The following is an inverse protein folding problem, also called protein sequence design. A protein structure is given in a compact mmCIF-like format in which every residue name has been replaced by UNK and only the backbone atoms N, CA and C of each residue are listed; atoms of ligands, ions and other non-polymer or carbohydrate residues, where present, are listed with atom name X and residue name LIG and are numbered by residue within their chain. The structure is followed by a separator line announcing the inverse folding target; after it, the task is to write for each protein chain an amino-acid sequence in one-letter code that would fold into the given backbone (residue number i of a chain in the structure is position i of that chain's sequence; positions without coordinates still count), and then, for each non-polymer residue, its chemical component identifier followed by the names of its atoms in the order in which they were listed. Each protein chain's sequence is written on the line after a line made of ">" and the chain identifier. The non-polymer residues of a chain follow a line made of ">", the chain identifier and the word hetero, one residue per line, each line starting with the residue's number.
data_IF_239715952782
#
_entry.id   IF_239715952782
#
_cell.length_a   1.000
_cell.length_b   1.000
_cell.length_c   1.000
_cell.angle_alpha   90.00
_cell.angle_beta   90.00
_cell.angle_gamma   90.00
#
_symmetry.space_group_name_H-M   'P 1'
#
loop_
_entity.id
_entity.type
_entity.pdbx_description
1 polymer ?
#
# COMPACT_ATOMS: atom_id res chain seq x y z
N UNK A 1 23.20 -22.47 -14.02
CA UNK A 1 22.86 -22.93 -15.23
C UNK A 1 21.08 -22.92 -15.33
N UNK A 2 20.91 -22.70 -15.92
CA UNK A 2 18.98 -22.91 -15.73
C UNK A 2 18.82 -24.31 -15.63
N UNK A 3 17.87 -24.83 -14.60
CA UNK A 3 17.67 -26.57 -13.91
C UNK A 3 17.94 -27.08 -15.27
N UNK A 4 18.50 -28.27 -15.66
CA UNK A 4 18.44 -29.48 -16.69
C UNK A 4 17.00 -30.28 -16.28
N UNK A 5 16.16 -30.54 -15.19
CA UNK A 5 14.87 -30.87 -14.46
C UNK A 5 13.98 -29.96 -14.47
N UNK A 6 12.65 -30.36 -15.34
CA UNK A 6 11.63 -29.53 -14.61
C UNK A 6 11.28 -28.83 -13.29
N UNK A 7 10.01 -28.23 -13.19
CA UNK A 7 9.87 -27.32 -12.20
C UNK A 7 10.03 -28.57 -10.93
N UNK A 8 10.43 -28.58 -10.01
CA UNK A 8 10.51 -29.35 -8.38
C UNK A 8 9.00 -29.49 -8.13
N UNK A 9 8.78 -30.44 -6.90
CA UNK A 9 7.46 -30.50 -6.78
C UNK A 9 7.01 -29.46 -5.68
N UNK A 10 7.84 -28.73 -5.27
CA UNK A 10 7.61 -27.34 -4.19
C UNK A 10 7.16 -26.11 -5.48
N UNK A 11 7.65 -26.43 -6.27
CA UNK A 11 7.98 -24.89 -6.96
C UNK A 11 6.22 -24.91 -7.58
N UNK A 12 5.45 -26.40 -8.53
CA UNK A 12 4.58 -26.92 -8.44
C UNK A 12 3.59 -26.68 -7.18
N UNK A 13 3.69 -26.57 -6.45
CA UNK A 13 3.02 -26.22 -4.96
C UNK A 13 2.84 -24.83 -5.23
N UNK A 14 3.70 -24.09 -5.41
CA UNK A 14 3.67 -22.69 -5.64
C UNK A 14 2.96 -22.22 -6.60
N UNK A 15 3.11 -22.76 -7.71
CA UNK A 15 2.26 -22.50 -8.82
C UNK A 15 0.44 -22.99 -8.59
N UNK A 16 0.16 -23.97 -8.16
CA UNK A 16 -0.97 -24.56 -7.13
C UNK A 16 -1.59 -23.94 -6.56
N UNK A 17 -0.61 -23.32 -5.54
CA UNK A 17 -1.35 -22.03 -4.73
C UNK A 17 -1.31 -20.58 -5.04
N UNK A 18 -0.70 -20.04 -6.17
CA UNK A 18 -1.09 -18.87 -6.94
C UNK A 18 -2.32 -19.28 -8.02
N UNK A 19 -2.60 -20.21 -8.45
CA UNK A 19 -3.45 -20.60 -8.87
C UNK A 19 -5.11 -20.95 -8.37
N UNK A 20 -4.96 -20.88 -6.56
CA UNK A 20 -5.86 -20.63 -6.24
C UNK A 20 -6.70 -18.79 -5.66
N UNK A 21 -5.63 -18.30 -5.63
CA UNK A 21 -5.37 -16.72 -5.51
C UNK A 21 -5.99 -16.33 -6.81
N UNK A 22 -5.46 -17.20 -7.79
CA UNK A 22 -6.11 -16.27 -9.02
C UNK A 22 -7.44 -16.69 -9.16
N UNK A 23 -8.13 -17.91 -9.00
CA UNK A 23 -9.59 -18.17 -8.75
C UNK A 23 -10.36 -17.63 -7.90
N UNK A 24 -9.92 -17.25 -6.77
CA UNK A 24 -10.57 -16.15 -5.52
C UNK A 24 -10.90 -14.90 -6.62
N UNK A 25 -9.43 -14.28 -7.35
CA UNK A 25 -9.77 -13.15 -7.50
C UNK A 25 -10.49 -12.91 -8.79
N UNK A 26 -10.57 -14.10 -9.48
CA UNK A 26 -11.36 -14.13 -10.62
C UNK A 26 -13.08 -14.69 -10.00
N UNK A 27 -13.30 -15.54 -9.07
CA UNK A 27 -14.39 -15.39 -8.35
C UNK A 27 -15.07 -14.11 -7.82
N UNK A 28 -14.41 -13.29 -7.31
CA UNK A 28 -14.76 -11.94 -6.42
C UNK A 28 -14.90 -11.33 -7.41
N UNK A 29 -14.48 -11.08 -8.77
CA UNK A 29 -14.72 -10.22 -9.71
C UNK A 29 -16.16 -10.44 -10.51
N UNK A 30 -16.13 -11.84 -10.96
CA UNK A 30 -17.39 -12.28 -11.56
C UNK A 30 -18.44 -12.39 -10.96
N UNK A 31 -18.31 -12.93 -9.75
CA UNK A 31 -19.41 -13.81 -9.30
C UNK A 31 -20.20 -12.74 -8.10
N UNK A 32 -19.43 -12.10 -7.36
CA UNK A 32 -20.21 -11.32 -6.50
C UNK A 32 -21.25 -10.10 -7.17
N UNK A 33 -22.43 -10.95 -7.22
CA UNK A 33 -23.35 -9.33 -7.20
C UNK A 33 -24.39 -10.08 -8.29
N UNK A 34 -25.25 -9.25 -8.30
CA UNK A 34 -26.69 -9.24 -9.45
C UNK A 34 -26.41 -8.16 -11.19
N UNK A 35 -25.71 -7.83 -10.89
CA UNK A 35 -25.56 -6.89 -11.81
C UNK A 35 -25.12 -7.27 -13.34
N UNK A 36 -24.92 -6.68 -14.38
CA UNK A 36 -24.53 -7.07 -15.85
C UNK A 36 -22.92 -7.21 -15.61
N UNK A 37 -22.38 -8.67 -16.11
CA UNK A 37 -20.74 -8.57 -15.87
C UNK A 37 -19.95 -7.55 -16.05
N UNK A 38 -20.00 -6.58 -17.95
CA UNK A 38 -19.31 -5.40 -17.73
C UNK A 38 -19.28 -4.72 -16.89
N UNK A 39 -20.49 -4.37 -16.09
CA UNK A 39 -19.70 -3.33 -15.02
C UNK A 39 -19.57 -4.02 -13.61
N UNK A 40 -19.75 -5.21 -13.24
CA UNK A 40 -19.26 -5.48 -12.16
C UNK A 40 -17.64 -5.63 -12.37
N UNK A 41 -17.10 -5.78 -13.43
CA UNK A 41 -15.69 -6.00 -13.69
C UNK A 41 -15.20 -4.33 -13.72
N UNK A 42 -15.47 -3.36 -14.42
CA UNK A 42 -15.51 -2.22 -14.35
C UNK A 42 -15.49 -1.23 -12.86
N UNK A 43 -16.54 -2.00 -11.93
CA UNK A 43 -16.57 -1.58 -10.64
C UNK A 43 -15.50 -2.17 -9.95
N UNK A 44 -15.19 -3.38 -9.84
CA UNK A 44 -14.20 -4.14 -9.53
C UNK A 44 -12.71 -3.79 -9.73
N UNK A 45 -12.18 -3.08 -11.09
CA UNK A 45 -10.99 -2.86 -11.63
C UNK A 45 -11.13 -0.82 -11.35
N UNK A 46 -11.96 -0.37 -10.29
CA UNK A 46 -11.72 0.93 -9.74
C UNK A 46 -11.18 1.22 -8.55
N UNK A 47 -11.62 -0.27 -7.48
CA UNK A 47 -10.34 -0.17 -6.51
C UNK A 47 -9.32 -0.39 -6.56
N UNK A 48 -8.57 0.79 -5.65
CA UNK A 48 -6.43 0.37 -5.98
C UNK A 48 -6.35 -0.70 -5.10
N UNK A 49 -6.94 -1.23 -4.20
CA UNK A 49 -6.46 -2.72 -3.51
C UNK A 49 -6.29 -3.58 -4.67
N UNK A 50 -7.15 -3.62 -5.51
CA UNK A 50 -7.80 -5.08 -6.66
C UNK A 50 -6.95 -4.57 -7.58
N UNK A 51 -6.73 -3.39 -7.88
CA UNK A 51 -5.43 -3.00 -9.30
C UNK A 51 -4.34 -3.81 -8.06
N UNK A 52 -3.98 -2.92 -7.22
CA UNK A 52 -2.53 -3.93 -6.89
C UNK A 52 -2.64 -5.53 -6.81
N UNK A 53 -3.38 -6.17 -6.76
CA UNK A 53 -3.53 -7.91 -6.90
C UNK A 53 -3.62 -8.31 -7.77
N UNK A 54 -3.93 -7.61 -8.81
CA UNK A 54 -4.19 -8.31 -10.25
C UNK A 54 -2.66 -7.84 -11.18
N UNK A 55 -2.27 -6.90 -10.47
CA UNK A 55 -0.58 -6.03 -10.54
C UNK A 55 0.22 -7.11 -10.18
N UNK A 56 -0.18 -8.05 -8.77
CA UNK A 56 0.82 -9.20 -8.67
C UNK A 56 0.46 -10.06 -8.91
N UNK A 57 -0.62 -10.60 -9.28
CA UNK A 57 -0.48 -11.65 -10.08
C UNK A 57 -0.46 -11.78 -11.31
N UNK A 58 -0.32 -10.60 -12.06
CA UNK A 58 0.31 -10.27 -13.60
C UNK A 58 1.83 -10.65 -13.40
N UNK A 59 2.63 -9.60 -12.48
CA UNK A 59 3.97 -10.14 -12.44
C UNK A 59 4.17 -11.21 -11.85
N UNK A 60 3.79 -12.33 -11.02
CA UNK A 60 3.82 -13.36 -10.73
C UNK A 60 3.71 -14.38 -11.90
N UNK A 61 2.89 -14.00 -13.18
CA UNK A 61 2.54 -14.96 -14.52
C UNK A 61 3.48 -14.59 -15.42
N UNK A 62 4.11 -13.31 -15.10
CA UNK A 62 5.18 -12.73 -16.57
C UNK A 62 6.48 -13.73 -15.84
N UNK A 63 6.91 -13.44 -14.75
CA UNK A 63 7.75 -14.04 -13.80
C UNK A 63 7.75 -16.03 -14.24
N UNK A 64 6.78 -16.48 -13.67
CA UNK A 64 6.15 -18.15 -14.06
C UNK A 64 6.90 -18.23 -15.69
N UNK A 65 6.40 -17.17 -16.84
CA UNK A 65 6.90 -17.59 -17.90
C UNK A 65 8.13 -17.03 -18.42
N UNK A 66 8.46 -16.36 -17.74
CA UNK A 66 10.16 -16.38 -18.27
C UNK A 66 11.05 -16.99 -17.53
N UNK A 67 10.63 -17.87 -16.47
CA UNK A 67 11.51 -19.34 -16.10
C UNK A 67 10.97 -20.09 -17.05
N UNK A 68 10.19 -20.23 -17.78
CA UNK A 68 10.00 -21.38 -18.60
C UNK A 68 10.69 -21.47 -19.69
N UNK A 69 11.79 -20.36 -20.42
CA UNK A 69 12.49 -19.97 -21.31
C UNK A 69 13.57 -20.15 -20.84
N UNK A 70 14.31 -20.74 -21.10
CA UNK A 70 16.03 -21.03 -21.05
C UNK A 70 16.62 -19.62 -20.73
N UNK A 71 16.31 -18.92 -22.09
CA UNK A 71 17.07 -17.68 -22.33
C UNK A 71 16.47 -16.28 -21.40
N UNK A 72 15.80 -16.46 -20.51
CA UNK A 72 15.14 -15.48 -19.80
C UNK A 72 14.78 -16.04 -18.23
N UNK A 73 15.64 -16.76 -17.82
CA UNK A 73 16.02 -17.41 -16.78
C UNK A 73 16.22 -16.71 -15.80
N UNK A 74 17.10 -15.83 -15.75
CA UNK A 74 17.86 -15.12 -15.12
C UNK A 74 16.85 -13.88 -14.94
N UNK A 75 15.98 -13.29 -15.91
CA UNK A 75 15.24 -12.14 -15.74
C UNK A 75 13.95 -12.58 -14.93
N UNK A 76 13.70 -14.24 -15.17
CA UNK A 76 12.41 -14.90 -14.27
C UNK A 76 12.49 -14.28 -13.25
N UNK A 77 13.83 -15.28 -12.31
CA UNK A 77 14.08 -14.80 -11.18
C UNK A 77 13.58 -13.99 -10.76
N UNK A 78 14.35 -12.34 -11.09
CA UNK A 78 14.75 -11.21 -10.44
C UNK A 78 13.12 -10.60 -10.72
N UNK A 79 12.29 -10.79 -11.43
CA UNK A 79 11.08 -10.49 -11.72
C UNK A 79 10.22 -11.54 -10.19
N UNK A 80 10.53 -12.51 -10.25
CA UNK A 80 9.81 -13.49 -8.78
C UNK A 80 10.25 -12.98 -7.63
N UNK A 81 11.54 -12.00 -7.70
CA UNK A 81 11.83 -11.52 -6.47
C UNK A 81 11.43 -10.92 -6.21
N UNK A 82 10.74 -9.88 -7.14
CA UNK A 82 10.21 -8.59 -7.18
C UNK A 82 8.86 -8.30 -6.90
N UNK A 83 8.59 -9.95 -7.26
CA UNK A 83 6.96 -10.15 -7.30
C UNK A 83 6.59 -10.47 -5.62
N UNK A 84 7.62 -11.45 -5.06
CA UNK A 84 7.86 -11.39 -3.60
C UNK A 84 7.59 -10.37 -2.41
N UNK A 85 8.26 -8.86 -2.88
CA UNK A 85 8.42 -7.79 -2.46
C UNK A 85 6.49 -7.61 -2.76
N UNK A 86 6.10 -7.15 -3.49
CA UNK A 86 4.95 -6.80 -4.13
C UNK A 86 3.89 -7.83 -2.96
N UNK A 87 3.74 -8.87 -3.31
CA UNK A 87 3.17 -9.79 -2.32
C UNK A 87 3.22 -10.09 -0.95
N UNK A 88 4.45 -9.21 -0.39
CA UNK A 88 4.86 -9.36 0.80
C UNK A 88 3.84 -7.73 1.47
N UNK A 89 3.85 -7.06 0.61
CA UNK A 89 3.11 -5.50 0.64
C UNK A 89 1.71 -5.58 1.19
N UNK A 90 1.00 -7.06 0.12
CA UNK A 90 -0.41 -7.27 0.46
C UNK A 90 -0.85 -7.86 1.57
N UNK A 91 0.22 -8.00 2.40
CA UNK A 91 -0.08 -8.53 4.18
C UNK A 91 -0.82 -7.25 4.74
N UNK A 92 -0.11 -5.90 4.36
CA UNK A 92 -0.42 -4.85 4.99
C UNK A 92 -1.77 -4.90 4.99
N UNK A 93 -2.91 -5.29 3.67
CA UNK A 93 -4.27 -5.06 3.20
C UNK A 93 -4.79 -5.76 4.45
N UNK A 94 -4.58 -7.28 4.70
CA UNK A 94 -5.05 -8.18 5.23
C UNK A 94 -5.15 -7.64 6.48
N UNK A 95 -3.97 -7.05 7.05
CA UNK A 95 -4.16 -6.22 8.35
C UNK A 95 -4.73 -5.19 9.14
N UNK A 96 -5.10 -4.44 7.84
CA UNK A 96 -6.04 -3.33 7.64
C UNK A 96 -7.43 -3.46 8.34
N UNK A 97 -7.68 -5.11 8.64
CA UNK A 97 -9.49 -5.52 9.20
C UNK A 97 -8.72 -5.59 10.69
N UNK A 98 -7.56 -5.22 11.01
CA UNK A 98 -7.26 -5.73 12.40
C UNK A 98 -7.41 -4.27 13.55
N UNK A 99 -8.52 -4.65 14.20
CA UNK A 99 -8.83 -3.10 15.33
C UNK A 99 -7.39 -1.89 15.88
N UNK A 100 -6.20 -2.75 15.96
CA UNK A 100 -5.20 -1.65 16.59
C UNK A 100 -4.45 -1.31 15.60
N UNK A 101 -4.24 -2.24 14.05
CA UNK A 101 -3.34 -1.58 13.08
C UNK A 101 -4.12 -1.03 12.16
N UNK A 102 -4.97 -1.11 11.95
CA UNK A 102 -6.12 -0.52 10.56
C UNK A 102 -6.02 0.77 10.55
N UNK A 103 -6.43 1.74 11.68
CA UNK A 103 -6.87 3.11 11.86
C UNK A 103 -5.06 3.46 11.37
N UNK A 104 -3.82 2.79 12.15
CA UNK A 104 -2.68 3.63 11.88
C UNK A 104 -2.61 3.50 10.59
N UNK A 105 -2.70 1.83 9.45
CA UNK A 105 -2.54 2.14 8.11
C UNK A 105 -2.94 3.24 7.07
N UNK A 106 -4.35 3.80 7.44
CA UNK A 106 -5.29 4.86 6.66
C UNK A 106 -4.87 5.97 6.98
N UNK A 107 -4.04 6.55 8.44
CA UNK A 107 -3.67 7.52 8.86
C UNK A 107 -1.84 7.61 8.11
N UNK A 108 -1.13 6.35 8.18
CA UNK A 108 -0.06 6.54 7.00
C UNK A 108 -0.65 6.53 5.51
N UNK A 109 -1.72 6.01 5.40
CA UNK A 109 -1.93 5.97 3.53
C UNK A 109 -2.22 7.83 3.33
N UNK A 110 -2.76 8.95 4.56
CA UNK A 110 -3.53 10.01 3.90
C UNK A 110 -2.37 10.80 4.16
N UNK A 111 -1.11 10.66 4.86
CA UNK A 111 0.15 11.41 5.04
C UNK A 111 1.11 11.42 3.69
N UNK A 112 0.60 10.02 2.66
CA UNK A 112 1.64 9.73 1.74
C UNK A 112 1.71 11.14 0.86
N UNK A 113 0.78 12.09 1.03
CA UNK A 113 0.45 13.56 0.28
C UNK A 113 1.59 14.16 0.80
N UNK A 114 2.22 14.70 1.85
CA UNK A 114 2.64 15.60 2.58
C UNK A 114 4.18 14.57 2.32
N UNK A 115 4.32 13.19 2.53
CA UNK A 115 5.41 12.80 1.62
C UNK A 115 6.09 13.01 0.68
N UNK A 116 4.92 13.22 0.10
CA UNK A 116 5.28 13.57 -1.74
C UNK A 116 5.36 15.25 -1.57
N UNK A 117 5.08 15.58 -1.24
CA UNK A 117 5.52 17.38 -1.28
C UNK A 117 6.49 17.74 -0.97
N UNK A 118 6.90 17.12 0.50
CA UNK A 118 8.18 16.77 1.21
C UNK A 118 9.40 16.24 0.45
N UNK A 119 9.37 14.96 -0.81
CA UNK A 119 10.04 14.16 -1.47
C UNK A 119 10.22 15.69 -2.63
N UNK A 120 9.37 15.94 -3.42
CA UNK A 120 9.34 17.10 -4.06
C UNK A 120 10.29 18.24 -3.85
N UNK A 121 10.61 18.75 -2.53
CA UNK A 121 10.81 19.66 -2.54
C UNK A 121 12.64 19.02 -2.08
N UNK A 122 12.67 17.91 -1.46
CA UNK A 122 13.83 17.38 -1.25
C UNK A 122 15.19 17.42 -2.21
N UNK A 123 14.13 16.72 -3.83
CA UNK A 123 14.24 16.14 -5.19
C UNK A 123 14.86 17.66 -5.63
N UNK A 124 14.22 18.40 -5.36
CA UNK A 124 14.84 20.08 -6.13
C UNK A 124 15.95 20.44 -5.22
N UNK A 125 16.24 20.48 -4.02
CA UNK A 125 17.56 20.82 -3.03
C UNK A 125 19.00 19.77 -3.38
N UNK A 126 18.49 18.58 -3.45
CA UNK A 126 19.38 17.10 -3.87
C UNK A 126 19.79 17.77 -5.24
N UNK A 127 19.19 17.68 -6.21
CA UNK A 127 19.89 17.89 -7.90
C UNK A 127 20.75 19.80 -7.52
N UNK A 128 19.69 20.62 -7.12
CA UNK A 128 21.10 21.54 -6.85
C UNK A 128 22.19 21.79 -6.08
N UNK A 129 21.99 20.70 -5.00
CA UNK A 129 23.51 20.79 -4.20
C UNK A 129 24.52 19.53 -5.13
N UNK A 130 23.96 18.46 -5.01
CA UNK A 130 24.18 17.47 -5.95
C UNK A 130 25.47 17.90 -7.51
N UNK A 131 24.54 18.52 -8.34
CA UNK A 131 25.06 19.21 -9.50
C UNK A 131 25.99 20.35 -9.32
N UNK A 132 26.16 21.33 -8.34
CA UNK A 132 27.08 22.04 -7.84
C UNK A 132 28.17 21.46 -7.46
N UNK A 133 28.40 20.33 -6.19
CA UNK A 133 29.12 19.84 -5.45
C UNK A 133 29.96 18.44 -6.95
N UNK A 134 29.81 18.38 -7.70
CA UNK A 134 29.75 17.49 -8.97
C UNK A 134 30.58 18.74 -9.52
N UNK A 135 30.06 19.88 -10.19
CA UNK A 135 30.77 20.52 -10.94
C UNK A 135 31.95 21.56 -10.31
N UNK A 136 32.11 21.50 -8.63
CA UNK A 136 33.22 21.98 -8.14
C UNK A 136 34.41 21.15 -7.74
N UNK A 137 33.57 19.87 -7.34
CA UNK A 137 34.86 18.75 -6.80
C UNK A 137 35.72 17.97 -8.17
N UNK A 138 34.94 17.66 -9.48
CA UNK A 138 35.32 16.77 -10.26
C UNK A 138 35.07 17.46 -12.12
N UNK A 139 35.58 18.88 -12.14
CA UNK A 139 35.19 19.12 -13.42
C UNK A 139 35.21 18.27 -14.88
N UNK A 140 35.90 17.71 -15.10
CA UNK A 140 36.46 16.94 -15.90
C UNK A 140 36.15 15.36 -15.98
N UNK A 141 35.12 14.71 -15.66
CA UNK A 141 34.53 13.58 -15.60
C UNK A 141 33.71 13.19 -16.18
N UNK A 142 32.95 12.74 -17.18
CA UNK A 142 32.59 12.48 -18.52
C UNK A 142 31.32 10.80 -18.08
N UNK A 143 31.69 10.38 -16.99
CA UNK A 143 30.96 8.78 -16.86
C UNK A 143 29.20 9.31 -16.34
N UNK A 144 28.51 9.20 -16.83
CA UNK A 144 27.04 9.28 -16.64
C UNK A 144 26.96 8.61 -15.83
N UNK A 145 26.91 7.77 -15.45
CA UNK A 145 26.31 6.49 -14.45
C UNK A 145 26.87 7.00 -13.09
N UNK A 146 28.01 7.56 -13.00
CA UNK A 146 28.84 8.06 -11.72
C UNK A 146 28.60 9.28 -11.68
N UNK A 147 28.53 10.50 -12.42
CA UNK A 147 28.08 11.45 -12.35
C UNK A 147 26.16 11.92 -11.74
N UNK A 148 25.07 10.38 -11.83
CA UNK A 148 24.32 9.95 -11.42
C UNK A 148 23.91 9.62 -10.05
N UNK A 149 25.08 9.01 -10.33
CA UNK A 149 25.30 8.45 -8.36
C UNK A 149 25.85 9.27 -7.16
N UNK A 150 26.82 10.41 -7.90
CA UNK A 150 27.47 11.37 -7.08
C UNK A 150 26.53 12.52 -6.88
N UNK A 151 25.63 13.00 -7.98
CA UNK A 151 24.77 14.13 -8.04
C UNK A 151 23.28 13.41 -7.26
N UNK A 152 22.93 12.57 -7.38
CA UNK A 152 21.67 11.51 -6.80
C UNK A 152 22.12 10.75 -5.50
N UNK A 153 22.60 9.71 -5.36
CA UNK A 153 23.01 8.81 -4.33
C UNK A 153 23.25 9.38 -3.03
N UNK A 154 24.55 10.06 -3.15
CA UNK A 154 25.33 10.39 -2.50
C UNK A 154 24.31 11.82 -1.34
N UNK A 155 24.47 12.58 -1.61
CA UNK A 155 23.79 13.36 -1.31
C UNK A 155 22.49 13.10 -0.34
N UNK A 156 21.68 11.84 -1.16
CA UNK A 156 20.38 11.07 -0.79
C UNK A 156 21.16 10.20 0.58
N UNK A 157 22.38 9.59 0.47
CA UNK A 157 23.10 9.10 2.07
C UNK A 157 23.10 10.32 3.15
N UNK A 158 23.77 11.43 2.39
CA UNK A 158 23.97 12.55 3.70
C UNK A 158 22.81 12.84 4.46
N UNK A 159 21.67 13.10 4.16
CA UNK A 159 20.36 13.14 5.12
C UNK A 159 20.47 11.86 5.93
N UNK A 160 21.10 10.75 5.62
CA UNK A 160 21.01 10.00 7.16
C UNK A 160 21.97 10.06 7.85
N UNK A 161 22.94 11.03 7.81
CA UNK A 161 24.42 10.76 8.75
C UNK A 161 25.13 10.35 8.18
N UNK A 162 25.23 9.58 6.43
CA UNK A 162 26.55 8.94 6.06
C UNK A 162 27.45 9.92 5.43
N UNK A 163 28.42 10.48 6.03
CA UNK A 163 28.98 11.80 5.60
C UNK A 163 30.25 11.05 5.18
N UNK A 164 30.90 10.80 4.09
CA UNK A 164 32.07 10.57 3.28
C UNK A 164 33.21 11.95 3.94
N UNK A 165 33.66 11.94 4.85
CA UNK A 165 34.12 12.94 4.98
C UNK A 165 35.88 12.81 4.22
N UNK A 166 36.17 11.67 4.36
CA UNK A 166 37.11 11.03 3.41
C UNK A 166 37.75 11.80 1.99
N UNK A 167 36.34 11.44 1.54
CA UNK A 167 36.33 12.25 0.00
C UNK A 167 36.50 13.95 -0.15
N UNK A 168 35.92 14.62 0.64
CA UNK A 168 35.10 15.89 0.72
C UNK A 168 36.24 16.60 1.36
N UNK A 169 37.21 16.44 2.73
CA UNK A 169 38.61 16.88 3.09
C UNK A 169 39.23 16.31 2.39
N UNK A 170 39.87 17.31 1.75
CA UNK A 170 40.74 17.05 0.44
C UNK A 170 42.14 16.75 1.00
N UNK A 171 42.28 15.87 1.78
CA UNK A 171 44.13 15.33 2.63
C UNK A 171 44.77 15.01 1.84
N UNK A 172 45.43 15.74 1.00
CA UNK A 172 46.64 15.14 0.25
C UNK A 172 46.82 14.08 -0.74
N UNK A 173 46.54 14.89 -2.33
CA UNK A 173 47.04 14.08 -3.01
C UNK A 173 47.94 14.96 -3.64
N UNK A 174 49.11 14.50 -3.71
CA UNK A 174 50.17 15.12 -3.95
C UNK A 174 50.46 14.68 -5.31
N UNK A 175 49.89 15.24 -6.56
CA UNK A 175 49.85 14.71 -8.09
C UNK A 175 51.04 15.40 -8.58
N UNK A 176 52.16 14.45 -8.26
CA UNK A 176 53.57 14.73 -9.00
C UNK A 176 53.15 14.65 -10.59
N UNK A 177 53.74 15.61 -11.11
CA UNK A 177 53.79 15.67 -12.35
C UNK A 177 55.23 15.35 -12.83
N UNK A 178 54.68 13.49 -12.89
CA UNK A 178 56.38 13.14 -14.38
C UNK A 178 55.37 12.36 -15.62
N UNK A 179 56.04 12.89 -16.19
CA UNK A 179 55.23 12.43 -17.06
C UNK A 179 55.89 10.75 -17.17
N UNK A 180 54.67 9.93 -17.88
CA UNK A 180 54.89 8.28 -18.17
C UNK A 180 53.85 7.64 -17.92
N UNK A 181 53.09 7.21 -19.11
CA UNK A 181 52.29 6.39 -18.75
C UNK A 181 52.47 4.98 -18.56
N UNK A 182 51.63 4.31 -16.96
CA UNK A 182 51.02 3.52 -16.77
C UNK A 182 50.37 3.75 -16.00
N UNK A 183 48.86 3.20 -16.35
CA UNK A 183 47.90 2.60 -15.99
C UNK A 183 47.17 1.55 -15.62
N UNK A 184 47.74 0.95 -14.70
CA UNK A 184 47.69 0.02 -14.04
C UNK A 184 47.39 -0.02 -12.61
N UNK A 185 46.06 -0.12 -11.81
CA UNK A 185 45.99 -0.32 -10.24
C UNK A 185 46.01 1.28 -9.51
N UNK A 186 44.55 2.21 -10.04
CA UNK A 186 44.03 2.85 -8.88
C UNK A 186 42.38 3.25 -8.81
N UNK A 187 42.28 1.94 -8.06
CA UNK A 187 40.59 2.28 -8.07
C UNK A 187 40.34 3.80 -6.89
N UNK A 188 40.98 4.93 -7.17
CA UNK A 188 40.57 6.11 -6.47
C UNK A 188 40.17 7.13 -7.18
N UNK A 189 39.54 8.06 -6.65
CA UNK A 189 38.70 9.26 -7.35
C UNK A 189 40.14 10.31 -7.65
N UNK A 190 40.45 10.55 -8.64
CA UNK A 190 41.47 12.41 -8.97
C UNK A 190 41.61 13.11 -8.33
N UNK A 191 42.58 13.63 -8.17
CA UNK A 191 42.92 15.11 -7.18
C UNK A 191 41.96 16.41 -7.70
N UNK A 192 41.33 16.32 -6.35
CA UNK A 192 40.20 17.57 -6.13
C UNK A 192 41.47 18.92 -6.79
N UNK A 193 40.52 20.19 -7.34
CA UNK A 193 41.22 21.90 -7.44
C UNK A 193 40.92 22.35 -6.30
N UNK A 194 42.08 22.63 -5.50
CA UNK A 194 41.76 23.42 -4.73
C UNK A 194 40.75 24.78 -5.25
N UNK A 195 39.75 25.36 -4.88
CA UNK A 195 39.19 26.23 -4.76
C UNK A 195 37.99 26.90 -3.74
N UNK A 196 38.66 27.74 -3.25
CA UNK A 196 38.03 28.46 -1.88
C UNK A 196 37.17 27.63 -0.56
N UNK A 197 38.15 27.29 0.06
CA UNK A 197 38.00 26.77 1.65
C UNK A 197 37.34 27.99 2.24
N UNK A 198 36.18 27.90 3.08
CA UNK A 198 35.66 28.82 4.12
C UNK A 198 33.88 28.59 4.04
N UNK A 199 33.16 29.20 3.69
CA UNK A 199 31.92 28.83 3.78
C UNK A 199 30.51 28.17 3.77
N UNK A 200 30.86 27.15 2.52
CA UNK A 200 30.18 25.94 1.79
C UNK A 200 30.19 24.84 3.14
N UNK A 201 31.39 24.22 4.22
CA UNK A 201 30.98 23.70 5.07
C UNK A 201 30.13 23.67 6.42
N UNK A 202 29.84 24.68 6.21
CA UNK A 202 28.92 25.64 7.72
C UNK A 202 27.32 25.40 7.80
N UNK A 203 27.15 25.46 5.98
CA UNK A 203 25.45 25.36 5.64
C UNK A 203 25.73 23.34 5.94
N UNK A 204 25.77 22.93 5.28
CA UNK A 204 25.27 21.48 5.37
C UNK A 204 24.82 20.67 6.93
N UNK A 205 25.36 20.94 7.88
CA UNK A 205 25.06 20.34 9.28
C UNK A 205 23.13 21.04 9.35
N UNK A 206 23.62 22.23 9.48
CA UNK A 206 22.03 23.08 9.79
C UNK A 206 21.32 22.76 8.51
N UNK A 207 21.47 22.84 7.31
CA UNK A 207 20.32 22.33 6.17
C UNK A 207 19.58 21.00 6.34
N UNK A 208 20.55 20.03 6.98
CA UNK A 208 20.11 18.87 7.09
C UNK A 208 19.10 18.55 8.54
N UNK A 209 19.44 18.96 9.53
CA UNK A 209 18.90 19.55 10.83
C UNK A 209 17.53 19.86 10.85
N UNK A 210 17.34 21.42 10.16
CA UNK A 210 16.59 21.94 9.60
C UNK A 210 15.46 21.31 8.88
N UNK A 211 15.67 20.78 7.97
CA UNK A 211 14.96 19.57 7.14
C UNK A 211 14.20 18.84 7.65
N UNK A 212 15.05 18.19 8.84
CA UNK A 212 15.42 17.02 9.34
C UNK A 212 13.57 16.93 10.58
N UNK A 213 13.91 18.43 10.99
CA UNK A 213 12.69 19.08 12.28
C UNK A 213 12.14 19.25 11.56
N UNK A 214 11.81 19.98 10.71
CA UNK A 214 10.37 20.38 9.42
C UNK A 214 9.77 19.30 9.27
N UNK A 215 10.22 18.25 8.80
CA UNK A 215 9.93 17.10 8.19
C UNK A 215 9.30 16.43 9.53
N UNK A 216 9.59 16.37 10.68
CA UNK A 216 9.06 15.87 12.23
C UNK A 216 8.09 16.56 12.45
N UNK A 217 8.06 17.76 12.20
CA UNK A 217 6.90 18.69 12.83
C UNK A 217 5.77 18.91 11.76
N UNK A 218 5.95 18.60 10.61
CA UNK A 218 4.83 18.65 9.46
C UNK A 218 4.16 17.12 10.06
N UNK A 219 4.73 15.95 10.05
CA UNK A 219 4.68 14.79 9.87
C UNK A 219 3.75 14.51 10.95
N UNK A 220 4.21 15.41 12.49
CA UNK A 220 3.40 15.44 13.75
C UNK A 220 1.86 16.27 13.39
N UNK A 221 1.87 17.38 13.07
CA UNK A 221 1.06 18.09 12.67
C UNK A 221 -0.28 17.69 11.80
N UNK A 222 0.53 17.01 10.56
CA UNK A 222 -0.61 15.94 9.70
C UNK A 222 -1.23 15.13 10.84
N UNK A 223 -0.60 14.07 11.36
CA UNK A 223 -0.72 13.04 11.75
C UNK A 223 -2.06 13.37 12.87
N UNK A 224 -1.69 14.13 13.80
CA UNK A 224 -2.56 14.61 14.74
C UNK A 224 -4.08 15.25 13.95
N UNK A 225 -4.01 15.90 13.18
CA UNK A 225 -5.40 16.68 12.21
C UNK A 225 -5.72 15.07 11.77
N UNK A 226 -5.02 14.05 11.04
CA UNK A 226 -5.49 13.18 10.54
C UNK A 226 -6.16 11.51 11.20
N UNK A 227 -5.44 12.00 12.35
CA UNK A 227 -6.06 10.95 13.63
C UNK A 227 -7.50 11.13 13.95
N UNK A 228 -7.83 12.62 13.89
CA UNK A 228 -9.10 12.64 14.32
C UNK A 228 -10.57 12.59 13.49
N UNK A 229 -10.36 12.34 12.18
CA UNK A 229 -10.91 11.93 11.03
C UNK A 229 -10.98 10.56 10.60
N UNK A 230 -9.61 9.83 10.73
CA UNK A 230 -9.10 8.28 10.34
C UNK A 230 -9.76 7.46 11.11
N UNK A 231 -10.36 7.53 12.35
CA UNK A 231 -10.85 6.75 13.13
C UNK A 231 -13.10 6.14 12.39
N UNK A 232 -13.40 7.45 12.68
CA UNK A 232 -14.46 7.04 11.51
C UNK A 232 -14.33 6.90 9.81
N UNK A 233 -13.33 7.21 9.92
CA UNK A 233 -13.22 6.19 8.43
C UNK A 233 -13.44 4.75 7.98
N UNK A 234 -12.45 4.72 8.88
CA UNK A 234 -11.63 3.14 9.26
C UNK A 234 -12.90 2.63 9.61
N UNK A 235 -13.91 3.09 10.74
CA UNK A 235 -15.07 1.99 11.10
C UNK A 235 -15.94 2.11 9.97
N UNK A 236 -16.07 2.92 8.93
CA UNK A 236 -16.84 2.41 8.26
C UNK A 236 -16.07 1.51 7.20
N UNK A 237 -15.20 1.90 6.51
CA UNK A 237 -14.22 0.56 5.90
C UNK A 237 -14.11 -0.63 6.40
N UNK A 238 -14.06 -0.77 7.58
CA UNK A 238 -14.10 -1.98 8.74
C UNK A 238 -15.69 -2.79 8.40
N UNK A 239 -16.56 -2.13 8.40
CA UNK A 239 -18.24 -3.19 8.46
C UNK A 239 -17.86 -3.58 6.92
N UNK A 240 -17.28 -2.97 5.67
CA UNK A 240 -17.23 -3.61 4.15
C UNK A 240 -16.60 -4.46 4.41
N UNK A 241 -15.35 -4.44 4.54
CA UNK A 241 -14.23 -5.74 4.95
C UNK A 241 -15.51 -6.64 5.51
N UNK A 242 -15.43 -6.30 6.94
CA UNK A 242 -16.30 -7.70 7.79
C UNK A 242 -17.10 -8.17 6.19
N UNK A 243 -17.83 -8.09 6.21
CA UNK A 243 -19.60 -7.92 5.35
C UNK A 243 -18.27 -9.00 3.58
N UNK A 244 -17.38 -8.53 3.56
CA UNK A 244 -16.79 -9.21 2.44
C UNK A 244 -15.95 -10.89 3.01
N UNK A 245 -15.64 -10.64 3.66
CA UNK A 245 -15.10 -11.83 4.73
C UNK A 245 -15.95 -12.79 4.93
N UNK A 246 -17.33 -12.48 5.26
CA UNK A 246 -18.55 -13.08 5.62
C UNK A 246 -18.85 -13.71 3.99
N UNK A 247 -18.50 -13.33 3.24
CA UNK A 247 -19.24 -13.78 1.68
C UNK A 247 -18.25 -14.55 1.42
N UNK A 248 -17.45 -15.21 2.06
CA UNK A 248 -15.53 -15.54 0.95
C UNK A 248 -16.08 -17.02 2.28
N UNK A 249 -15.57 -18.12 0.97
CA UNK A 249 -15.75 -19.52 1.36
C UNK A 249 -14.89 -20.00 2.78
N UNK A 250 -15.27 -20.81 3.53
CA UNK A 250 -14.52 -20.76 4.90
C UNK A 250 -13.20 -21.35 4.82
N UNK A 251 -12.77 -21.80 3.74
CA UNK A 251 -11.96 -22.86 3.62
C UNK A 251 -10.57 -21.71 3.48
N UNK A 252 -9.04 -21.73 4.08
CA UNK A 252 -8.10 -21.27 3.87
C UNK A 252 -7.72 -21.09 2.47
N UNK A 253 -6.72 -20.21 1.93
CA UNK A 253 -6.29 -20.37 0.08
C UNK A 253 -6.08 -21.53 -0.09
N UNK A 254 -5.21 -22.42 0.57
CA UNK A 254 -4.87 -23.94 -0.47
C UNK A 254 -5.96 -24.61 -0.57
N UNK A 255 -6.55 -24.61 0.64
CA UNK A 255 -7.76 -25.80 0.52
C UNK A 255 -9.34 -25.59 -0.14
N UNK A 256 -9.35 -24.36 -1.17
CA UNK A 256 -10.68 -23.41 -1.20
C UNK A 256 -10.45 -23.71 -3.01
N UNK A 257 -9.53 -25.15 -3.42
CA UNK A 257 -9.83 -25.69 -4.49
C UNK A 257 -10.83 -26.15 -4.50
N UNK A 258 -11.17 -27.31 -3.09
CA UNK A 258 -12.31 -27.91 -2.99
C UNK A 258 -13.52 -27.20 -2.82
N UNK A 259 -13.52 -25.89 -2.34
CA UNK A 259 -15.05 -25.46 -2.33
C UNK A 259 -15.31 -24.69 -3.77
N UNK A 260 -14.02 -24.60 -4.55
CA UNK A 260 -14.69 -23.87 -6.07
C UNK A 260 -14.97 -25.34 -6.87
N UNK A 261 -14.09 -26.46 -6.72
CA UNK A 261 -15.07 -27.73 -7.18
C UNK A 261 -16.44 -28.33 -7.22
N UNK A 262 -16.47 -28.04 -5.68
CA UNK A 262 -17.45 -28.03 -5.37
C UNK A 262 -19.12 -27.38 -5.88
N UNK A 263 -18.44 -25.82 -6.18
CA UNK A 263 -19.17 -24.94 -6.36
C UNK A 263 -19.43 -25.11 -8.09
N UNK A 264 -18.79 -25.23 -8.42
CA UNK A 264 -18.72 -25.37 -9.71
C UNK A 264 -20.10 -25.62 -10.68
N UNK A 265 -20.10 -27.31 -10.34
CA UNK A 265 -21.29 -28.25 -10.94
C UNK A 265 -22.72 -27.14 -10.81
N UNK A 266 -22.94 -26.41 -9.86
CA UNK A 266 -23.99 -26.08 -9.00
C UNK A 266 -24.37 -24.69 -10.19
N UNK A 267 -22.88 -23.80 -11.08
CA UNK A 267 -23.11 -22.83 -12.20
C UNK A 267 -23.16 -23.29 -13.03
N UNK A 268 -22.94 -24.74 -13.24
CA UNK A 268 -22.84 -24.99 -14.66
C UNK A 268 -24.65 -25.71 -14.99
N UNK A 269 -24.96 -26.62 -14.14
CA UNK A 269 -26.26 -26.62 -14.63
C UNK A 269 -27.51 -25.59 -14.23
N UNK A 270 -27.99 -25.65 -15.14
CA UNK A 270 -29.75 -24.74 -15.12
C UNK A 270 -30.37 -25.38 -14.13
N UNK A 271 -30.89 -24.40 -12.88
CA UNK A 271 -31.53 -25.41 -12.18
C UNK A 271 -32.54 -25.98 -12.06
N UNK A 272 -33.32 -26.12 -13.71
CA UNK A 272 -34.52 -27.06 -14.02
C UNK A 272 -33.98 -28.38 -14.10
N UNK A 273 -32.59 -28.73 -14.09
CA UNK A 273 -32.49 -30.78 -14.13
C UNK A 273 -31.72 -31.09 -12.72
N UNK A 274 -31.78 -30.10 -11.80
CA UNK A 274 -30.92 -30.41 -9.93
C UNK A 274 -31.87 -30.51 -9.43
N UNK A 275 -33.04 -29.77 -9.57
CA UNK A 275 -34.75 -30.29 -8.82
C UNK A 275 -35.32 -31.17 -7.98
N UNK A 276 -34.91 -32.30 -9.17
CA UNK A 276 -35.63 -33.89 -9.44
C UNK A 276 -34.96 -35.14 -8.29
N UNK A 277 -33.81 -34.96 -8.20
CA UNK A 277 -32.69 -36.21 -7.03
C UNK A 277 -32.98 -35.84 -5.82
N UNK A 278 -32.33 -34.57 -5.86
CA UNK A 278 -31.36 -34.40 -3.82
C UNK A 278 -32.39 -32.93 -3.12
N UNK A 279 -32.84 -32.41 -2.12
CA UNK A 279 -33.33 -31.09 -1.33
C UNK A 279 -31.64 -30.94 -1.78
N UNK A 280 -30.89 -30.33 -2.26
CA UNK A 280 -29.97 -29.74 -2.28
C UNK A 280 -29.81 -28.46 -1.69
N UNK A 281 -29.47 -27.42 -0.35
CA UNK A 281 -29.87 -26.52 0.08
C UNK A 281 -29.02 -25.87 -1.37
N UNK A 282 -29.46 -24.40 -1.45
CA UNK A 282 -28.97 -23.39 -2.31
C UNK A 282 -27.45 -23.33 -1.85
N UNK A 283 -26.52 -22.83 -3.07
CA UNK A 283 -25.18 -23.06 -3.10
C UNK A 283 -24.40 -22.94 -2.35
N UNK A 284 -24.77 -21.34 -1.53
CA UNK A 284 -24.52 -20.94 -0.46
C UNK A 284 -25.36 -21.62 0.62
N UNK A 285 -25.37 -22.13 1.67
CA UNK A 285 -26.34 -21.74 3.05
C UNK A 285 -25.89 -20.55 3.16
N UNK A 286 -26.83 -19.63 3.83
CA UNK A 286 -26.57 -18.25 4.28
C UNK A 286 -25.79 -19.04 5.77
N UNK A 287 -24.49 -18.72 5.72
CA UNK A 287 -23.73 -19.00 6.88
C UNK A 287 -24.65 -19.02 8.51
N UNK A 288 -24.85 -19.51 9.41
CA UNK A 288 -25.21 -19.47 10.33
C UNK A 288 -24.73 -17.86 11.14
N UNK A 289 -25.06 -17.00 10.74
CA UNK A 289 -24.80 -15.55 11.35
C UNK A 289 -24.52 -14.40 10.33
N UNK A 290 -25.22 -14.75 8.73
CA UNK A 290 -25.85 -13.35 8.20
C UNK A 290 -26.44 -12.39 8.73
N UNK A 291 -25.56 -10.83 8.22
CA UNK A 291 -26.05 -9.67 9.34
C UNK A 291 -27.41 -9.69 8.84
N UNK A 292 -28.11 -9.92 7.54
CA UNK A 292 -29.41 -10.20 6.99
C UNK A 292 -30.06 -11.57 8.25
N UNK A 293 -30.61 -11.05 9.13
CA UNK A 293 -31.71 -12.13 9.96
C UNK A 293 -33.18 -11.38 9.15
N UNK A 294 -33.83 -13.18 8.86
CA UNK A 294 -35.13 -12.74 8.73
C UNK A 294 -36.20 -12.74 10.09
N UNK A 295 -36.86 -11.25 10.33
CA UNK A 295 -37.07 -11.80 11.91
C UNK A 295 -38.86 -11.81 11.92
N UNK A 296 -39.00 -12.79 12.65
CA UNK A 296 -40.71 -12.73 12.72
C UNK A 296 -42.11 -11.39 12.57
N UNK A 297 -42.66 -11.39 11.75
CA UNK A 297 -43.27 -10.49 11.87
C UNK A 297 -44.04 -9.44 12.99
N UNK A 298 -44.11 -10.74 13.83
CA UNK A 298 -44.62 -10.37 15.16
C UNK A 298 -43.56 -9.27 16.05
N UNK A 299 -42.25 -9.90 15.92
CA UNK A 299 -41.00 -9.50 16.45
C UNK A 299 -40.32 -8.04 15.91
N UNK A 300 -40.49 -8.11 14.35
CA UNK A 300 -40.59 -6.85 13.38
C UNK A 300 -41.03 -5.68 14.17
N UNK A 301 -42.65 -5.44 13.74
CA UNK A 301 -43.32 -4.95 14.60
C UNK A 301 -42.67 -4.60 16.24
N UNK A 302 -42.77 -5.49 16.76
CA UNK A 302 -42.31 -5.08 18.69
C UNK A 302 -40.74 -4.09 18.66
N UNK A 303 -39.93 -4.22 17.63
CA UNK A 303 -39.17 -3.91 17.61
C UNK A 303 -38.95 -2.24 17.07
N UNK A 304 -40.01 -2.39 15.66
CA UNK A 304 -39.80 -0.84 15.27
C UNK A 304 -40.84 0.28 16.53
N UNK A 305 -41.75 -0.49 17.07
CA UNK A 305 -42.32 0.23 18.05
C UNK A 305 -41.38 0.95 19.50
N UNK A 306 -40.78 -0.25 19.62
CA UNK A 306 -39.38 0.05 20.68
C UNK A 306 -38.78 0.90 19.51
N UNK A 307 -38.18 0.90 19.09
CA UNK A 307 -37.09 2.22 18.31
C UNK A 307 -38.33 3.78 18.02
N UNK A 308 -39.16 3.58 17.98
CA UNK A 308 -40.37 4.66 17.87
C UNK A 308 -40.14 5.27 19.34
N UNK A 309 -40.29 4.74 20.48
CA UNK A 309 -40.60 5.19 21.95
C UNK A 309 -39.14 5.78 22.21
N UNK A 310 -37.88 5.21 21.82
CA UNK A 310 -37.08 5.45 22.21
C UNK A 310 -36.54 6.86 21.31
N UNK A 311 -36.70 7.07 20.38
CA UNK A 311 -36.86 8.29 19.40
C UNK A 311 -37.66 9.64 19.71
N UNK A 312 -38.79 9.07 20.28
CA UNK A 312 -39.89 10.36 20.72
C UNK A 312 -38.88 10.64 22.19
N UNK A 313 -38.61 9.75 23.45
CA UNK A 313 -38.09 10.01 24.49
C UNK A 313 -37.03 10.62 24.56
N UNK A 314 -36.00 10.27 23.33
CA UNK A 314 -34.65 11.58 23.13
C UNK A 314 -35.37 12.53 22.11
N UNK A 315 -35.95 12.48 21.39
CA UNK A 315 -36.55 13.98 20.98
C UNK A 315 -36.83 14.93 22.13
N UNK A 316 -37.73 14.82 22.90
CA UNK A 316 -38.31 15.36 24.17
C UNK A 316 -37.21 15.42 24.86
N UNK A 317 -36.00 14.93 25.32
CA UNK A 317 -34.73 15.30 25.66
C UNK A 317 -34.00 16.38 25.43
N UNK A 318 -33.85 16.09 23.49
CA UNK A 318 -33.02 16.94 23.09
C UNK A 318 -34.33 18.64 22.90
N UNK A 319 -35.75 18.45 23.04
CA UNK A 319 -36.18 19.40 23.36
C UNK A 319 -36.01 20.36 24.53
N UNK A 320 -36.46 19.32 25.61
CA UNK A 320 -35.99 20.10 27.08
C UNK A 320 -34.57 20.70 26.96
N UNK A 321 -33.29 20.04 26.47
CA UNK A 321 -32.19 20.48 26.65
C UNK A 321 -31.93 21.89 25.60
N UNK A 322 -32.51 22.65 24.55
CA UNK A 322 -32.71 23.35 23.93
C UNK A 322 -33.61 24.48 24.50
N UNK A 323 -34.69 24.12 24.90
CA UNK A 323 -35.60 25.17 25.94
C UNK A 323 -34.75 25.46 27.14
N UNK A 324 -34.07 24.62 27.82
CA UNK A 324 -32.92 25.29 29.43
C UNK A 324 -31.49 25.77 28.27
N UNK A 325 -31.71 26.11 27.32
CA UNK A 325 -30.35 26.64 26.84
C UNK A 325 -30.61 28.22 27.06
N UNK A 326 -29.34 28.65 27.96
CA UNK A 326 -29.26 30.39 28.03
C UNK A 326 -29.73 31.22 26.65
N UNK A 327 -29.58 30.84 25.67
CA UNK A 327 -30.37 31.35 24.60
C UNK A 327 -31.23 31.61 24.06
N UNK A 328 -32.16 30.18 24.46
CA UNK A 328 -33.45 30.33 24.13
C UNK A 328 -34.21 31.10 25.70
N UNK A 329 -33.65 30.92 26.47
CA UNK A 329 -34.26 31.39 27.94
C UNK A 329 -34.23 33.07 27.76
N UNK A 330 -33.20 34.11 27.17
CA UNK A 330 -32.81 35.18 27.30
C UNK A 330 -33.83 35.43 25.89
N UNK A 331 -34.04 34.84 24.53
CA UNK A 331 -34.70 35.03 23.97
C UNK A 331 -36.17 34.93 24.80
N UNK A 332 -36.74 34.17 25.62
CA UNK A 332 -37.66 34.32 26.25
C UNK A 332 -38.30 35.48 26.85
N UNK A 333 -37.43 35.80 27.55
CA UNK A 333 -37.42 36.52 28.59
C UNK A 333 -37.34 37.78 27.89
N UNK A 334 -37.06 38.29 26.61
CA UNK A 334 -36.36 39.13 25.94
C UNK A 334 -38.19 39.24 25.01
N UNK A 335 -38.63 38.64 25.01
CA UNK A 335 -39.88 38.30 24.00
C UNK A 335 -41.28 38.52 25.57
N UNK A 336 -41.08 38.32 26.45
CA UNK A 336 -42.08 39.27 27.39
C UNK A 336 -41.53 40.19 28.34
#
# INVERSE_FOLDING_TARGET
>A
APPPDGPCASEVLLYAWVFTLLCEELRQGCFTGRRALAQRVRAYLQDPWNQFDLTALGLFLLGAVCRMFPRTYASGRTVLCLDFMVFTLRLIHIFAVNKQLGPKMIIVGKMMKDVFLFLFFLAVWLVAYGVTTEGLLHPSDQRLAWIFRRVFYRPYLQIFGQIPLDEIDGLMCQCTRTGGWRVDECARPQCTSECGGGDEECARPWCTSICRELAGEHASYTFAKVQGNSDTYWKSQRYSLILEYHNRPALAPPFIIISHVIAAPQILVPPCLLFTCLPFPSPFPRTPGSPARDLPPEQDARLLTWEAVQKENHLVALGRQKRDSDTERLRRTSQK
#
